data_IF_629648904568
#
_entry.id   IF_629648904568
#
_cell.length_a   1.000
_cell.length_b   1.000
_cell.length_c   1.000
_cell.angle_alpha   90.00
_cell.angle_beta   90.00
_cell.angle_gamma   90.00
#
_symmetry.space_group_name_H-M   'P 1'
#
loop_
_entity.id
_entity.type
_entity.pdbx_description
1 polymer ?
#
# COMPACT_ATOMS: atom_id res chain seq x y z
N UNK A 1 46.94 -0.66 -13.91
CA UNK A 1 45.89 -0.13 -14.69
C UNK A 1 45.07 -1.30 -15.32
N UNK A 2 45.23 -2.14 -15.74
CA UNK A 2 43.82 -3.30 -16.45
C UNK A 2 43.09 -3.88 -15.58
N UNK A 3 43.30 -4.02 -14.35
CA UNK A 3 42.25 -5.01 -13.64
C UNK A 3 41.21 -3.93 -12.89
N UNK A 4 41.74 -2.89 -12.57
CA UNK A 4 40.65 -1.43 -12.24
C UNK A 4 39.55 -1.41 -13.36
N UNK A 5 39.99 -1.36 -14.53
CA UNK A 5 39.34 -1.39 -15.66
C UNK A 5 38.48 -2.50 -15.96
N UNK A 6 38.39 -3.53 -15.87
CA UNK A 6 38.08 -4.47 -15.92
C UNK A 6 37.04 -5.00 -14.52
N UNK A 7 37.44 -4.36 -13.61
CA UNK A 7 36.58 -4.94 -12.30
C UNK A 7 34.86 -3.67 -12.48
N UNK A 8 35.78 -2.61 -13.07
CA UNK A 8 34.47 -1.34 -13.19
C UNK A 8 33.55 -2.09 -14.78
N UNK A 9 33.82 -2.64 -15.43
CA UNK A 9 33.52 -2.82 -16.54
C UNK A 9 32.48 -3.97 -16.53
N UNK A 10 33.02 -4.68 -15.36
CA UNK A 10 31.95 -6.38 -14.78
C UNK A 10 30.94 -5.30 -13.73
N UNK A 11 31.65 -4.28 -12.82
CA UNK A 11 29.94 -3.95 -12.42
C UNK A 11 29.04 -3.11 -12.64
N UNK A 12 29.28 -2.06 -14.05
CA UNK A 12 28.51 -1.53 -14.90
C UNK A 12 27.58 -2.53 -16.03
N UNK A 13 28.39 -3.60 -16.38
CA UNK A 13 27.83 -4.77 -17.09
C UNK A 13 26.52 -5.27 -16.20
N UNK A 14 26.84 -5.54 -14.94
CA UNK A 14 25.91 -6.06 -13.91
C UNK A 14 24.82 -5.37 -13.75
N UNK A 15 25.19 -3.99 -13.38
CA UNK A 15 23.60 -3.30 -13.28
C UNK A 15 23.50 -2.80 -14.46
N UNK A 16 23.60 -2.55 -15.92
CA UNK A 16 23.09 -2.94 -16.89
C UNK A 16 21.95 -3.77 -17.24
N UNK A 17 22.30 -5.12 -16.83
CA UNK A 17 21.91 -6.44 -16.80
C UNK A 17 20.13 -6.44 -15.77
N UNK A 18 20.62 -6.04 -14.56
CA UNK A 18 19.43 -5.88 -13.81
C UNK A 18 18.67 -4.79 -14.46
N UNK A 19 18.62 -3.68 -14.89
CA UNK A 19 18.03 -2.43 -15.12
C UNK A 19 17.26 -3.51 -15.99
N UNK A 20 18.11 -4.25 -17.22
CA UNK A 20 17.17 -4.53 -18.17
C UNK A 20 16.41 -6.07 -17.97
N UNK A 21 16.87 -6.44 -16.66
CA UNK A 21 15.55 -7.37 -16.15
C UNK A 21 14.43 -6.64 -15.86
N UNK A 22 13.99 -5.64 -15.34
CA UNK A 22 13.25 -4.83 -14.59
C UNK A 22 12.46 -4.48 -15.65
N UNK A 23 12.91 -3.79 -16.45
CA UNK A 23 12.70 -3.59 -18.16
C UNK A 23 11.62 -4.73 -18.68
N UNK A 24 12.08 -5.90 -18.61
CA UNK A 24 11.67 -6.63 -19.16
C UNK A 24 10.39 -7.67 -18.08
N UNK A 25 10.52 -7.34 -16.77
CA UNK A 25 9.60 -7.90 -15.88
C UNK A 25 8.62 -6.60 -15.91
N UNK A 26 8.74 -5.24 -16.01
CA UNK A 26 7.81 -3.95 -16.36
C UNK A 26 6.73 -4.85 -16.97
N UNK A 27 7.43 -4.96 -18.59
CA UNK A 27 6.32 -5.13 -20.01
C UNK A 27 5.70 -6.38 -19.84
N UNK A 28 6.01 -7.12 -18.63
CA UNK A 28 5.57 -8.57 -18.56
C UNK A 28 3.67 -8.92 -17.95
N UNK A 29 3.69 -7.25 -16.81
CA UNK A 29 3.07 -7.36 -15.69
C UNK A 29 1.89 -6.59 -16.91
N UNK A 30 0.70 -7.10 -17.27
CA UNK A 30 -0.51 -6.53 -18.37
C UNK A 30 -1.12 -6.10 -16.77
N UNK A 31 -1.70 -4.44 -16.93
CA UNK A 31 -3.20 -3.94 -16.24
C UNK A 31 -4.15 -5.31 -16.05
N UNK A 32 -5.37 -5.61 -15.56
CA UNK A 32 -6.59 -6.36 -15.72
C UNK A 32 -7.24 -5.47 -16.61
N UNK A 33 -7.55 -6.26 -17.45
CA UNK A 33 -8.45 -5.17 -18.56
C UNK A 33 -10.01 -5.79 -18.55
N UNK A 34 -10.52 -6.76 -17.51
CA UNK A 34 -11.85 -7.14 -17.16
C UNK A 34 -12.13 -6.67 -16.03
N UNK A 35 -13.38 -5.78 -15.89
CA UNK A 35 -14.28 -5.18 -15.37
C UNK A 35 -14.97 -6.15 -14.45
N UNK A 36 -14.35 -7.38 -13.05
CA UNK A 36 -15.43 -7.86 -12.41
C UNK A 36 -16.40 -6.96 -11.50
N UNK A 37 -17.43 -8.27 -11.76
CA UNK A 37 -18.57 -7.05 -10.55
C UNK A 37 -18.33 -7.42 -9.36
N UNK A 38 -18.19 -5.95 -8.35
CA UNK A 38 -17.67 -5.48 -7.27
C UNK A 38 -18.41 -6.59 -5.96
N UNK A 39 -17.66 -7.88 -5.88
CA UNK A 39 -17.74 -8.73 -4.60
C UNK A 39 -17.14 -9.15 -3.70
N UNK A 40 -15.68 -8.53 -3.71
CA UNK A 40 -14.95 -8.59 -2.78
C UNK A 40 -14.96 -7.61 -1.38
N UNK A 41 -14.96 -8.09 -0.63
CA UNK A 41 -15.02 -7.07 1.32
C UNK A 41 -13.59 -6.85 1.47
N UNK A 42 -14.17 -5.81 1.77
CA UNK A 42 -12.99 -4.95 2.28
C UNK A 42 -12.89 -4.44 3.50
N UNK A 43 -11.69 -4.42 4.30
CA UNK A 43 -11.58 -3.91 5.75
C UNK A 43 -9.99 -2.57 5.52
N UNK A 44 -10.84 -1.19 5.65
CA UNK A 44 -9.26 -0.21 5.30
C UNK A 44 -8.87 0.34 6.65
N UNK A 45 -7.69 -0.15 6.42
CA UNK A 45 -6.86 0.48 8.23
C UNK A 45 -5.72 1.58 7.42
N UNK A 46 -6.76 2.67 8.20
CA UNK A 46 -5.83 4.16 7.82
C UNK A 46 -4.76 4.62 9.51
N UNK A 47 -3.64 4.44 10.08
CA UNK A 47 -3.44 4.85 10.67
C UNK A 47 -3.21 6.53 10.83
N UNK A 48 -3.32 7.04 11.91
CA UNK A 48 -3.08 8.52 11.91
C UNK A 48 -2.74 9.44 13.12
N UNK A 49 -1.86 10.39 12.79
CA UNK A 49 -1.32 10.75 14.08
C UNK A 49 -1.25 12.21 13.76
N UNK A 50 -1.96 13.55 14.28
CA UNK A 50 -1.99 14.88 13.72
C UNK A 50 -1.96 15.31 12.10
N UNK A 51 -2.72 14.30 11.35
CA UNK A 51 -3.38 14.40 10.30
C UNK A 51 -4.61 15.43 9.77
N UNK A 52 -4.89 16.35 10.70
CA UNK A 52 -5.73 17.42 10.13
C UNK A 52 -5.73 18.50 8.89
N UNK A 53 -4.39 18.43 8.66
CA UNK A 53 -4.11 18.96 7.19
C UNK A 53 -4.51 18.26 6.27
N UNK A 54 -4.58 17.10 5.96
CA UNK A 54 -4.16 16.12 5.05
C UNK A 54 -5.77 14.89 5.12
N UNK A 55 -6.17 14.78 6.47
CA UNK A 55 -7.45 13.93 6.09
C UNK A 55 -8.80 14.79 5.23
N UNK A 56 -8.84 16.09 5.31
CA UNK A 56 -10.17 16.55 4.60
C UNK A 56 -9.74 15.96 2.85
N UNK A 57 -8.79 15.71 2.35
CA UNK A 57 -8.13 15.60 0.84
C UNK A 57 -8.37 13.77 1.10
N UNK A 58 -7.87 13.05 2.30
CA UNK A 58 -8.24 11.57 2.02
C UNK A 58 -9.53 11.26 2.34
N UNK A 59 -10.47 12.18 3.12
CA UNK A 59 -12.09 11.46 3.54
C UNK A 59 -12.76 11.88 1.99
N UNK A 60 -12.40 12.53 1.35
CA UNK A 60 -12.79 13.34 0.01
C UNK A 60 -12.90 12.13 -1.04
N UNK A 61 -11.74 11.81 -1.01
CA UNK A 61 -11.58 10.89 -2.10
C UNK A 61 -12.17 9.62 -1.46
N UNK A 62 -12.21 9.31 -0.59
CA UNK A 62 -13.32 7.81 -0.36
C UNK A 62 -14.56 7.97 -0.31
N UNK A 63 -15.26 9.49 -0.02
CA UNK A 63 -16.40 9.49 -0.73
C UNK A 63 -16.55 9.54 -1.52
N UNK A 64 -16.21 9.63 -2.77
CA UNK A 64 -16.03 9.54 -4.43
C UNK A 64 -16.09 8.49 -4.70
N UNK A 65 -15.50 7.24 -4.14
CA UNK A 65 -14.93 5.23 -4.54
C UNK A 65 -16.23 5.38 -5.58
N UNK A 66 -16.08 4.92 -6.33
CA UNK A 66 -16.99 3.69 -7.13
C UNK A 66 -16.84 2.34 -7.03
N UNK A 67 -17.57 2.32 -5.69
CA UNK A 67 -17.66 0.44 -5.13
C UNK A 67 -19.04 0.59 -4.37
N UNK A 68 -19.75 -0.44 -4.33
CA UNK A 68 -21.00 -0.76 -3.36
C UNK A 68 -20.38 -0.52 -1.66
N UNK A 69 -20.86 0.71 -1.22
CA UNK A 69 -20.34 0.64 0.07
C UNK A 69 -20.79 -0.13 1.42
N UNK A 70 -21.70 -1.01 0.84
CA UNK A 70 -21.83 -2.50 1.74
C UNK A 70 -20.84 -3.69 1.67
N UNK A 71 -20.15 -3.18 0.65
CA UNK A 71 -18.61 -3.97 1.10
C UNK A 71 -16.92 -3.59 1.36
N UNK A 72 -17.56 -2.55 1.85
CA UNK A 72 -16.15 -1.67 2.65
C UNK A 72 -16.76 -1.10 3.83
N UNK A 73 -15.40 -1.63 4.66
CA UNK A 73 -15.38 -0.33 5.83
C UNK A 73 -13.89 0.35 5.96
N UNK A 74 -13.96 1.30 6.30
CA UNK A 74 -13.04 2.07 6.90
C UNK A 74 -12.66 2.24 8.75
N UNK A 75 -11.36 1.60 8.72
CA UNK A 75 -10.79 1.79 10.54
C UNK A 75 -9.99 2.80 10.31
N UNK A 76 -10.35 4.34 10.86
CA UNK A 76 -9.54 5.06 11.29
C UNK A 76 -8.67 4.32 12.59
N UNK A 77 -7.25 4.86 12.83
CA UNK A 77 -6.17 4.40 13.91
C UNK A 77 -5.93 5.51 14.44
N UNK A 78 -6.60 6.39 15.76
CA UNK A 78 -5.55 7.03 16.15
C UNK A 78 -4.55 7.19 17.22
N UNK A 79 -3.57 7.49 16.31
CA UNK A 79 -2.15 7.40 17.48
C UNK A 79 -2.15 8.50 18.13
N UNK A 80 -2.99 9.01 19.22
CA UNK A 80 -2.84 9.95 20.26
C UNK A 80 -2.80 11.20 19.60
N UNK A 81 -3.57 11.52 18.71
CA UNK A 81 -3.73 13.40 18.19
C UNK A 81 -3.66 14.11 18.79
N UNK A 82 -3.50 15.51 18.84
CA UNK A 82 -3.04 16.16 19.44
C UNK A 82 -4.52 17.36 19.01
N UNK A 83 -4.40 17.35 17.64
CA UNK A 83 -4.82 18.46 16.93
C UNK A 83 -6.39 18.10 16.46
N UNK A 84 -6.70 19.03 15.37
CA UNK A 84 -8.61 18.88 15.13
C UNK A 84 -8.54 17.70 14.26
N UNK A 85 -7.84 16.61 14.03
CA UNK A 85 -8.02 15.34 13.29
C UNK A 85 -8.95 14.54 13.73
N UNK A 86 -9.33 13.88 15.15
CA UNK A 86 -10.72 13.89 15.43
C UNK A 86 -11.97 14.61 15.20
N UNK A 87 -12.26 15.75 15.24
CA UNK A 87 -13.04 16.73 14.92
C UNK A 87 -13.27 16.60 13.59
N UNK A 88 -12.45 16.56 12.53
CA UNK A 88 -13.15 16.49 10.72
C UNK A 88 -13.55 15.08 10.52
N UNK A 89 -12.64 14.15 11.18
CA UNK A 89 -13.61 12.79 10.87
C UNK A 89 -15.13 12.66 11.25
N UNK A 90 -15.25 13.14 12.35
CA UNK A 90 -16.44 13.34 13.06
C UNK A 90 -17.83 14.14 12.24
N UNK A 91 -17.07 15.51 12.04
CA UNK A 91 -18.10 15.90 11.23
C UNK A 91 -18.29 15.22 9.47
N UNK A 92 -16.66 14.60 9.28
CA UNK A 92 -16.81 13.52 7.71
C UNK A 92 -18.27 12.40 7.65
N UNK A 93 -17.91 11.94 9.19
CA UNK A 93 -19.09 10.68 9.35
C UNK A 93 -20.35 11.62 9.18
N UNK A 94 -20.94 12.12 10.12
CA UNK A 94 -22.25 13.12 10.24
C UNK A 94 -22.77 13.30 8.83
N UNK A 95 -21.72 13.71 7.79
CA UNK A 95 -21.85 14.66 6.37
C UNK A 95 -22.21 13.17 5.41
N UNK A 96 -21.88 12.01 5.92
CA UNK A 96 -21.81 10.80 4.99
C UNK A 96 -21.99 9.51 5.58
N UNK A 97 -22.90 9.50 6.01
CA UNK A 97 -23.81 8.36 7.13
C UNK A 97 -24.11 7.24 6.34
N UNK A 98 -23.79 7.12 5.01
CA UNK A 98 -23.67 5.78 4.12
C UNK A 98 -22.72 5.26 4.11
N UNK A 99 -21.28 5.60 4.52
CA UNK A 99 -20.22 5.14 4.53
C UNK A 99 -20.08 4.24 5.89
N UNK A 100 -19.99 3.12 5.65
CA UNK A 100 -19.01 2.34 7.61
C UNK A 100 -17.62 3.13 7.41
N UNK A 101 -17.78 4.21 8.65
CA UNK A 101 -16.54 4.24 9.21
C UNK A 101 -16.39 4.21 10.74
N UNK A 102 -14.96 4.25 11.17
CA UNK A 102 -15.10 3.81 12.31
C UNK A 102 -13.95 4.11 13.16
N UNK A 103 -13.48 5.14 14.45
CA UNK A 103 -12.14 5.53 14.67
C UNK A 103 -12.36 4.79 15.90
N UNK A 104 -10.74 4.47 16.16
CA UNK A 104 -10.14 3.55 16.99
C UNK A 104 -9.13 4.02 17.84
N UNK A 105 -8.77 3.52 18.88
CA UNK A 105 -7.16 4.64 19.40
C UNK A 105 -6.28 3.02 18.93
N UNK A 106 -4.81 3.91 18.63
CA UNK A 106 -4.22 2.67 18.90
C UNK A 106 -3.71 1.70 20.43
N UNK A 107 -3.14 0.63 20.41
CA UNK A 107 -2.96 0.05 21.61
C UNK A 107 -1.63 0.05 21.56
N UNK A 108 -0.47 0.90 21.33
CA UNK A 108 0.92 0.90 21.23
C UNK A 108 1.51 -0.70 22.54
N UNK A 109 2.30 -1.36 21.62
CA UNK A 109 2.36 -2.63 22.27
C UNK A 109 3.89 -2.69 22.07
N UNK A 110 4.78 -2.17 20.85
CA UNK A 110 6.26 -2.25 20.45
C UNK A 110 6.48 -0.46 20.57
N UNK A 111 8.12 -0.35 19.52
CA UNK A 111 8.05 0.73 19.42
C UNK A 111 8.07 0.94 17.85
N UNK A 112 6.86 0.79 17.30
CA UNK A 112 6.22 0.88 15.98
C UNK A 112 5.25 0.91 16.25
N UNK A 113 4.42 2.73 16.59
CA UNK A 113 3.33 2.64 16.48
C UNK A 113 2.36 2.54 14.69
N UNK A 114 2.93 2.49 14.22
CA UNK A 114 1.99 2.01 12.52
C UNK A 114 1.93 0.89 13.27
N UNK A 115 2.46 -0.27 12.93
CA UNK A 115 2.71 -1.55 12.99
C UNK A 115 1.63 -1.94 14.61
N UNK A 116 1.65 -1.06 15.60
CA UNK A 116 0.66 -1.42 16.77
C UNK A 116 -0.35 -0.77 16.08
N UNK A 117 -1.00 0.02 15.71
CA UNK A 117 -2.10 0.84 15.09
C UNK A 117 -2.55 -0.43 14.10
N UNK A 118 -2.09 -1.11 13.16
CA UNK A 118 -2.88 -1.86 12.07
C UNK A 118 -2.54 -2.76 12.64
N UNK A 119 -2.33 -3.53 13.75
CA UNK A 119 -2.06 -4.96 14.72
C UNK A 119 -3.57 -4.66 15.17
N UNK A 120 -3.62 -3.40 16.28
CA UNK A 120 -4.89 -3.07 16.66
C UNK A 120 -6.01 -2.88 15.73
N UNK A 121 -5.73 -2.34 14.49
CA UNK A 121 -7.09 -2.68 13.62
C UNK A 121 -7.79 -3.93 13.20
N UNK A 122 -6.65 -4.66 13.09
CA UNK A 122 -7.14 -6.45 12.22
C UNK A 122 -8.00 -6.63 13.18
N UNK A 123 -7.56 -6.62 14.86
CA UNK A 123 -8.71 -7.23 15.58
C UNK A 123 -10.34 -6.75 15.53
N UNK A 124 -10.31 -5.83 14.81
CA UNK A 124 -11.35 -5.01 14.90
C UNK A 124 -12.07 -5.09 13.66
N UNK A 125 -11.68 -5.86 12.22
CA UNK A 125 -12.05 -5.76 10.80
C UNK A 125 -13.11 -6.89 10.80
N UNK A 126 -13.78 -6.53 9.95
CA UNK A 126 -14.83 -7.54 9.98
C UNK A 126 -14.55 -8.14 8.50
N UNK A 127 -13.90 -7.89 7.23
CA UNK A 127 -13.91 -8.32 6.38
C UNK A 127 -12.62 -8.98 5.86
N UNK A 128 -12.48 -10.06 4.97
CA UNK A 128 -11.15 -11.42 4.69
C UNK A 128 -10.16 -10.07 4.34
N UNK A 129 -10.55 -8.81 3.73
CA UNK A 129 -9.14 -8.82 2.99
C UNK A 129 -8.68 -6.96 3.10
N UNK A 130 -7.86 -7.45 3.80
CA UNK A 130 -7.22 -5.70 4.48
C UNK A 130 -6.73 -5.10 3.81
N UNK A 131 -7.14 -3.82 3.61
CA UNK A 131 -6.08 -2.80 2.56
C UNK A 131 -5.82 -1.55 3.84
N UNK A 132 -4.42 -1.29 3.64
CA UNK A 132 -3.86 -0.23 3.86
C UNK A 132 -3.52 0.46 3.21
N UNK A 133 -3.52 2.24 3.82
CA UNK A 133 -3.06 3.45 3.12
C UNK A 133 -2.63 4.32 4.39
N UNK A 134 -1.80 5.42 4.12
CA UNK A 134 -1.98 6.41 4.74
C UNK A 134 -2.76 7.32 4.54
N UNK A 135 -2.66 8.52 6.06
CA UNK A 135 -3.26 9.55 5.76
C UNK A 135 -3.40 10.87 5.09
N UNK A 136 -1.99 10.87 4.29
CA UNK A 136 -1.70 11.83 3.68
C UNK A 136 -2.30 11.13 1.92
N UNK A 137 -2.82 10.55 1.76
CA UNK A 137 -2.80 10.09 0.39
C UNK A 137 -4.79 10.03 -0.27
N UNK A 138 -4.36 10.46 -1.56
CA UNK A 138 -5.23 10.50 -2.20
C UNK A 138 -5.66 8.81 -3.11
N UNK A 139 -6.86 8.61 -2.91
CA UNK A 139 -7.49 7.29 -3.39
C UNK A 139 -7.97 7.85 -4.92
N UNK A 140 -7.72 6.79 -5.71
CA UNK A 140 -8.51 7.07 -7.08
C UNK A 140 -10.05 6.30 -6.78
N UNK A 141 -11.19 6.69 -7.75
CA UNK A 141 -12.13 5.92 -7.56
C UNK A 141 -12.63 4.89 -7.89
N UNK A 142 -11.11 4.19 -8.57
CA UNK A 142 -11.48 2.73 -8.94
C UNK A 142 -10.59 1.51 -8.30
N UNK A 143 -10.34 2.20 -6.91
CA UNK A 143 -9.73 2.10 -6.19
C UNK A 143 -9.84 0.38 -5.57
N UNK A 144 -10.75 0.03 -4.94
CA UNK A 144 -11.61 -1.24 -4.64
C UNK A 144 -11.56 -1.77 -6.07
N UNK A 145 -12.27 -1.65 -7.13
CA UNK A 145 -12.17 -2.44 -8.30
C UNK A 145 -11.12 -2.78 -8.92
N UNK A 146 -9.87 -2.16 -8.71
CA UNK A 146 -8.60 -2.93 -9.14
C UNK A 146 -8.26 -3.44 -8.49
N UNK A 147 -8.46 -3.44 -7.22
CA UNK A 147 -7.76 -5.08 -6.13
C UNK A 147 -9.59 -5.84 -6.28
N UNK A 148 -10.11 -5.85 -6.77
CA UNK A 148 -11.43 -6.85 -6.91
C UNK A 148 -11.42 -7.70 -8.27
N UNK A 149 -10.81 -6.89 -8.98
CA UNK A 149 -10.39 -7.58 -10.53
C UNK A 149 -9.17 -8.17 -10.01
N UNK A 150 -8.11 -7.75 -9.70
CA UNK A 150 -7.02 -8.48 -9.50
C UNK A 150 -7.11 -10.05 -8.71
N UNK A 151 -7.79 -10.22 -7.44
CA UNK A 151 -7.83 -10.53 -6.53
C UNK A 151 -9.19 -11.89 -7.52
N UNK A 152 -9.99 -11.57 -8.42
CA UNK A 152 -11.11 -12.59 -8.88
C UNK A 152 -9.87 -12.93 -9.89
N UNK A 153 -9.29 -12.55 -10.67
CA UNK A 153 -8.32 -13.23 -12.19
C UNK A 153 -7.41 -14.02 -11.61
N UNK A 154 -6.94 -13.79 -10.37
CA UNK A 154 -5.59 -14.42 -9.70
C UNK A 154 -5.52 -14.85 -8.37
N UNK A 155 -6.31 -15.01 -7.91
CA UNK A 155 -6.76 -15.34 -6.02
C UNK A 155 -5.40 -15.39 -5.43
N UNK A 156 -4.75 -13.78 -5.63
CA UNK A 156 -3.93 -13.66 -4.71
C UNK A 156 -3.95 -13.47 -3.36
N UNK A 157 -2.88 -13.48 -2.11
CA UNK A 157 -2.96 -13.76 -0.64
C UNK A 157 -2.22 -12.16 -0.51
N UNK A 158 -1.57 -11.32 -1.51
CA UNK A 158 -1.05 -10.11 -1.13
C UNK A 158 -0.90 -9.23 -2.39
N UNK A 159 -1.46 -8.03 -2.59
CA UNK A 159 -1.50 -7.21 -3.91
C UNK A 159 -0.91 -5.98 -3.61
N UNK A 160 0.13 -5.64 -3.92
CA UNK A 160 1.32 -4.05 -3.67
C UNK A 160 1.10 -3.70 -5.09
N UNK A 161 0.75 -2.24 -4.55
CA UNK A 161 0.17 -1.13 -5.72
C UNK A 161 0.97 -0.32 -5.53
N UNK A 162 1.37 0.73 -6.48
CA UNK A 162 1.97 1.75 -6.88
C UNK A 162 1.54 2.74 -6.28
N UNK A 163 2.27 3.79 -6.00
CA UNK A 163 1.84 5.38 -5.33
C UNK A 163 3.33 6.10 -5.77
N UNK A 164 2.25 7.32 -5.90
CA UNK A 164 3.08 8.53 -6.79
C UNK A 164 2.94 9.55 -5.94
N UNK A 165 3.75 10.77 -5.86
CA UNK A 165 3.72 12.24 -5.53
C UNK A 165 2.58 12.32 -6.29
N UNK A 166 2.21 13.63 -5.48
CA UNK A 166 1.28 15.13 -6.04
C UNK A 166 1.80 15.60 -6.89
N UNK A 167 2.06 16.00 -8.28
CA UNK A 167 2.65 16.63 -9.38
C UNK A 167 3.08 18.11 -8.50
N UNK A 168 3.56 18.86 -8.24
CA UNK A 168 4.42 20.71 -8.45
C UNK A 168 5.05 20.87 -9.39
N UNK A 169 5.02 22.38 -9.67
CA UNK A 169 6.16 22.95 -10.95
C UNK A 169 7.42 23.13 -10.04
N UNK A 170 7.79 22.80 -9.09
CA UNK A 170 9.20 22.82 -8.53
C UNK A 170 10.06 21.96 -9.10
N UNK A 171 11.60 22.54 -9.16
CA UNK A 171 11.87 21.47 -9.93
C UNK A 171 12.50 20.55 -9.05
N UNK A 172 13.27 20.50 -8.12
CA UNK A 172 13.35 20.05 -6.35
C UNK A 172 12.13 18.68 -6.74
N UNK A 173 11.18 18.99 -6.05
CA UNK A 173 10.09 18.03 -6.13
C UNK A 173 9.39 17.50 -7.68
N UNK A 174 10.02 17.87 -8.97
CA UNK A 174 9.61 17.09 -10.32
C UNK A 174 11.03 16.44 -10.28
N UNK A 175 12.32 16.36 -9.59
CA UNK A 175 13.41 15.81 -9.60
C UNK A 175 12.74 14.60 -8.60
N UNK A 176 12.29 14.52 -7.57
CA UNK A 176 11.99 13.94 -6.59
C UNK A 176 10.83 12.84 -7.10
N UNK A 177 9.91 13.18 -7.55
CA UNK A 177 9.19 12.48 -8.56
C UNK A 177 9.40 11.56 -9.50
N UNK A 178 10.63 11.52 -10.39
CA UNK A 178 11.15 10.74 -11.20
C UNK A 178 11.88 10.15 -10.46
N UNK A 179 12.38 10.31 -9.10
CA UNK A 179 13.44 9.06 -8.52
C UNK A 179 12.68 8.74 -7.53
N UNK A 180 11.38 8.88 -7.39
CA UNK A 180 10.35 8.01 -6.82
C UNK A 180 9.71 6.95 -7.73
N UNK A 181 9.37 7.32 -8.82
CA UNK A 181 8.61 6.63 -9.97
C UNK A 181 9.79 5.92 -10.74
N UNK A 182 10.94 5.93 -10.67
CA UNK A 182 12.69 5.23 -10.77
C UNK A 182 12.13 3.83 -10.30
N UNK A 183 12.19 4.10 -9.14
CA UNK A 183 11.85 3.07 -8.05
C UNK A 183 10.68 2.02 -7.76
N UNK A 184 9.92 3.10 -8.04
CA UNK A 184 8.13 1.90 -8.76
C UNK A 184 8.27 1.31 -9.68
N UNK A 185 9.06 1.81 -10.76
CA UNK A 185 9.38 1.16 -12.15
C UNK A 185 10.03 -0.35 -11.79
N UNK A 186 11.14 -0.09 -10.61
CA UNK A 186 11.69 -1.24 -10.33
C UNK A 186 11.35 -1.81 -9.71
N UNK A 187 10.13 -1.88 -8.36
CA UNK A 187 9.21 -2.65 -7.66
C UNK A 187 8.48 -3.40 -8.71
N UNK A 188 7.78 -2.64 -9.68
CA UNK A 188 7.11 -3.34 -10.71
C UNK A 188 7.48 -4.44 -11.18
N UNK A 189 8.73 -3.92 -12.03
CA UNK A 189 9.73 -5.00 -12.72
C UNK A 189 10.31 -5.97 -11.62
N UNK A 190 10.65 -6.14 -10.48
CA UNK A 190 10.75 -7.34 -9.67
C UNK A 190 9.54 -8.19 -9.29
N UNK A 191 8.59 -7.64 -9.33
CA UNK A 191 7.27 -8.55 -9.47
C UNK A 191 7.23 -9.20 -10.79
N UNK A 192 7.42 -8.49 -11.95
CA UNK A 192 7.24 -9.28 -13.15
C UNK A 192 8.32 -10.42 -13.93
N UNK A 193 9.33 -10.20 -13.03
CA UNK A 193 10.64 -11.28 -12.76
C UNK A 193 10.26 -12.14 -11.79
N UNK A 194 9.27 -11.91 -10.97
CA UNK A 194 9.21 -13.08 -9.79
C UNK A 194 10.12 -12.65 -8.80
N UNK A 195 10.98 -11.86 -8.54
CA UNK A 195 11.86 -11.34 -7.41
C UNK A 195 11.23 -9.78 -6.68
N UNK A 196 9.62 -9.57 -6.07
CA UNK A 196 9.46 -9.03 -5.18
C UNK A 196 10.22 -8.32 -4.22
N UNK A 197 11.39 -7.51 -3.99
CA UNK A 197 11.98 -6.59 -2.87
C UNK A 197 11.40 -5.63 -2.10
N UNK A 198 10.52 -4.92 -2.62
CA UNK A 198 9.65 -3.97 -2.34
C UNK A 198 8.36 -3.45 -2.58
N UNK A 199 7.44 -2.88 -1.07
CA UNK A 199 6.17 -2.90 -1.10
C UNK A 199 5.98 -1.54 -0.12
N UNK A 200 5.16 -0.80 -0.75
CA UNK A 200 4.81 0.72 -0.13
C UNK A 200 3.13 0.32 0.62
N UNK A 201 3.51 0.93 1.81
CA UNK A 201 2.42 0.02 3.13
C UNK A 201 0.95 1.43 2.73
N UNK A 202 1.11 2.25 1.74
CA UNK A 202 0.46 3.49 1.67
C UNK A 202 -1.01 2.92 0.50
N UNK A 203 -0.33 1.83 0.17
CA UNK A 203 -1.17 1.18 -1.00
C UNK A 203 -1.07 -0.65 -1.11
N UNK A 204 -1.51 -0.97 -0.07
CA UNK A 204 -1.72 -2.86 0.28
C UNK A 204 -2.63 -3.38 0.60
N UNK A 205 -3.08 -4.96 -0.13
CA UNK A 205 -4.01 -5.34 -0.09
C UNK A 205 -3.34 -6.82 0.33
N UNK A 206 -4.23 -7.11 1.36
CA UNK A 206 -3.30 -8.74 2.09
C UNK A 206 -4.91 -9.35 2.70
N UNK A 207 -4.52 -10.92 2.52
CA UNK A 207 -5.58 -11.64 3.07
C UNK A 207 -5.28 -11.63 4.62
N UNK A 208 -6.51 -11.33 5.52
CA UNK A 208 -6.20 -11.19 6.92
C UNK A 208 -6.11 -12.79 7.48
N UNK A 209 -6.45 -13.62 7.18
CA UNK A 209 -6.02 -14.79 7.82
C UNK A 209 -4.86 -15.33 7.49
N UNK A 210 -3.71 -14.94 6.28
CA UNK A 210 -2.87 -15.06 5.87
C UNK A 210 -1.83 -14.30 7.07
N UNK A 211 -2.32 -12.90 7.19
CA UNK A 211 -0.76 -12.09 7.80
C UNK A 211 -1.48 -12.46 9.24
N UNK A 212 -2.56 -13.06 9.81
CA UNK A 212 -2.54 -14.09 11.32
C UNK A 212 -0.84 -15.50 11.39
N UNK A 213 -1.42 -15.82 10.25
CA UNK A 213 -0.73 -17.18 9.90
C UNK A 213 0.45 -17.15 10.47
N UNK A 214 1.00 -15.81 9.51
CA UNK A 214 2.25 -15.39 9.15
C UNK A 214 2.80 -14.89 10.84
N UNK A 215 1.88 -14.35 11.96
CA UNK A 215 2.06 -13.61 13.00
C UNK A 215 2.32 -12.44 12.78
N UNK A 216 1.81 -11.76 12.07
CA UNK A 216 1.96 -10.03 11.43
C UNK A 216 3.18 -9.59 11.84
N UNK A 217 3.10 -8.79 12.65
CA UNK A 217 4.35 -7.99 12.65
C UNK A 217 5.64 -8.70 13.84
N UNK A 218 5.08 -9.98 14.34
CA UNK A 218 6.11 -10.22 15.21
C UNK A 218 7.14 -10.50 14.60
N UNK A 219 8.22 -10.33 15.47
CA UNK A 219 10.11 -10.61 15.08
C UNK A 219 10.33 -9.27 14.50
N UNK A 220 9.90 -8.20 14.16
CA UNK A 220 9.76 -6.85 13.29
C UNK A 220 9.62 -5.82 14.39
N UNK A 221 8.84 -6.12 15.37
CA UNK A 221 8.11 -4.92 16.29
C UNK A 221 9.23 -3.84 17.08
N UNK A 222 10.66 -4.21 16.90
CA UNK A 222 11.47 -3.73 17.26
C UNK A 222 12.43 -2.30 16.18
N UNK A 223 12.03 -2.74 14.97
CA UNK A 223 12.11 -1.60 14.24
C UNK A 223 10.84 -0.84 13.58
N UNK A 224 11.23 0.71 14.21
CA UNK A 224 9.96 1.70 13.69
C UNK A 224 9.51 1.24 12.32
N UNK A 225 10.49 1.04 11.48
CA UNK A 225 9.69 1.64 9.66
C UNK A 225 9.77 -0.07 9.01
N UNK A 226 9.43 0.17 8.09
CA UNK A 226 9.72 -1.19 6.82
C UNK A 226 8.38 -2.09 7.21
N UNK A 227 7.58 -1.91 7.71
CA UNK A 227 6.07 -2.83 8.24
C UNK A 227 5.82 -3.25 6.65
N UNK A 228 5.95 -2.79 5.51
CA UNK A 228 5.15 -2.67 4.06
C UNK A 228 6.12 -4.33 3.74
N UNK A 229 7.41 -3.73 4.00
CA UNK A 229 8.73 -4.71 3.27
C UNK A 229 9.18 -6.16 3.65
N UNK A 230 8.77 -5.85 4.97
CA UNK A 230 8.69 -7.27 6.32
C UNK A 230 7.66 -7.70 6.03
N UNK A 231 6.70 -7.19 5.86
CA UNK A 231 5.09 -8.05 5.48
C UNK A 231 5.55 -8.63 4.35
N UNK A 232 5.73 -8.08 3.38
CA UNK A 232 6.04 -8.76 1.56
C UNK A 232 7.04 -9.67 2.13
N UNK A 233 8.50 -9.36 2.58
CA UNK A 233 9.21 -10.81 2.70
C UNK A 233 8.76 -11.83 3.43
N UNK A 234 7.68 -11.82 4.30
CA UNK A 234 6.96 -12.81 5.15
C UNK A 234 6.22 -13.46 4.23
N UNK A 235 5.59 -12.62 3.75
CA UNK A 235 4.45 -13.67 2.37
C UNK A 235 5.48 -14.14 1.67
N UNK A 236 6.49 -13.95 0.58
CA UNK A 236 7.84 -13.98 -0.55
C UNK A 236 8.38 -15.32 0.33
N UNK A 237 8.69 -15.53 1.26
CA UNK A 237 9.43 -16.20 2.07
C UNK A 237 8.53 -18.00 2.38
N UNK A 238 7.01 -17.88 2.22
CA UNK A 238 6.63 -19.04 2.43
C UNK A 238 5.91 -19.28 1.05
N UNK A 239 6.51 -19.80 0.17
CA UNK A 239 6.03 -20.05 -1.49
C UNK A 239 5.12 -20.36 -1.86
N UNK A 240 4.50 -21.11 -0.25
CA UNK A 240 2.74 -21.17 -0.76
C UNK A 240 1.80 -20.24 -0.81
N UNK A 241 2.57 -18.90 -0.55
CA UNK A 241 1.23 -17.45 -0.61
C UNK A 241 1.92 -16.53 -2.35
N UNK A 242 0.59 -16.72 -2.88
CA UNK A 242 0.47 -15.71 -3.69
C UNK A 242 0.73 -14.25 -3.61
N UNK A 243 1.60 -13.26 -4.03
CA UNK A 243 1.92 -12.23 -4.18
C UNK A 243 1.99 -11.60 -5.64
N UNK A 244 1.20 -10.22 -5.64
CA UNK A 244 1.10 -9.55 -6.93
C UNK A 244 1.74 -8.46 -6.77
N UNK A 245 1.96 -7.73 -7.95
CA UNK A 245 2.23 -6.20 -8.03
C UNK A 245 1.17 -6.06 -8.93
N UNK A 246 0.02 -5.00 -8.89
CA UNK A 246 -0.53 -4.35 -9.65
C UNK A 246 -0.15 -2.94 -10.31
N UNK A 247 -0.27 -2.86 -11.46
CA UNK A 247 -0.01 -2.04 -12.22
C UNK A 247 -0.78 -0.20 -12.57
N UNK A 248 -2.28 -0.41 -12.06
CA UNK A 248 -3.10 0.36 -12.50
C UNK A 248 -3.64 0.82 -11.24
N UNK A 249 -3.29 0.84 -10.00
CA UNK A 249 -4.17 1.47 -9.10
C UNK A 249 -3.45 2.44 -7.88
N UNK A 250 -2.90 3.65 -8.91
CA UNK A 250 -2.08 4.35 -8.37
C UNK A 250 -3.01 5.55 -7.26
N UNK A 251 -2.00 5.26 -6.31
CA UNK A 251 -2.45 5.93 -4.82
C UNK A 251 -1.39 7.39 -5.32
N UNK A 252 -2.32 8.48 -4.94
CA UNK A 252 -1.37 10.00 -4.57
C UNK A 252 -1.05 10.42 -3.35
N UNK A 253 0.42 10.69 -3.27
CA UNK A 253 0.82 10.66 -1.81
C UNK A 253 0.81 12.26 -1.80
N UNK A 254 0.33 13.21 -0.86
CA UNK A 254 -0.10 14.60 -0.81
C UNK A 254 1.36 15.30 -0.35
#
# INVERSE_FOLDING_TARGET
MCYGFIFYSIIIGLYVILILLFIIGFDKLKPSTKNHDGTTQFSVIIPFRNEAKNLPDLLNSIAVIEYDKSLYEIILVDDESTDNSLEIINQFCANNPTIDIKTIKNSRQSNSPKKDAISTAISNTKYGWIVATDADCLLPKTWFSSFNSSICENNPNMIVAPVSFKSNSSFLHQFQLIDFLSMQGATIGGFGIQQPFMANGANLAYKKEVFLQLNGFKNNDFIASGDDVFLLENFVAHNKFKVLGLFNNLTQQI
#
